data_IF_229157786003
#
_entry.id   IF_229157786003
#
_cell.length_a   1.000
_cell.length_b   1.000
_cell.length_c   1.000
_cell.angle_alpha   90.00
_cell.angle_beta   90.00
_cell.angle_gamma   90.00
#
_symmetry.space_group_name_H-M   'P 1'
#
loop_
_entity.id
_entity.type
_entity.pdbx_description
1 polymer ?
#
# COMPACT_ATOMS: atom_id res chain seq x y z
N UNK A 1 -9.85 -29.04 9.34
CA UNK A 1 -8.26 -29.50 9.30
C UNK A 1 -7.87 -28.56 7.85
N UNK A 2 -6.86 -28.00 8.48
CA UNK A 2 -5.86 -27.21 7.42
C UNK A 2 -4.90 -27.61 6.63
N UNK A 3 -6.07 -28.11 5.00
CA UNK A 3 -4.80 -28.34 4.22
C UNK A 3 -3.73 -27.73 3.62
N UNK A 4 -2.39 -27.93 4.73
CA UNK A 4 -1.20 -27.40 4.15
C UNK A 4 -0.69 -27.64 2.77
N UNK A 5 -1.33 -26.42 1.54
CA UNK A 5 -0.48 -27.12 0.27
C UNK A 5 0.83 -27.57 0.39
N UNK A 6 1.54 -27.96 -0.09
CA UNK A 6 3.14 -28.50 -0.16
C UNK A 6 3.86 -27.21 -0.63
N UNK A 7 3.40 -26.25 -1.28
CA UNK A 7 4.47 -25.06 -1.36
C UNK A 7 4.78 -24.30 -0.12
N UNK A 8 3.61 -24.69 0.90
CA UNK A 8 3.85 -23.65 2.10
C UNK A 8 4.93 -24.69 3.26
N UNK A 9 5.34 -25.70 2.81
CA UNK A 9 6.15 -25.98 3.54
C UNK A 9 7.73 -25.94 3.65
N UNK A 10 8.16 -24.95 2.75
CA UNK A 10 9.80 -24.52 2.74
C UNK A 10 9.74 -23.48 3.82
N UNK A 11 8.63 -22.32 3.85
CA UNK A 11 9.15 -21.39 4.49
C UNK A 11 8.32 -21.91 6.10
N UNK A 12 7.71 -22.61 6.58
CA UNK A 12 7.26 -23.19 7.30
C UNK A 12 8.96 -24.22 8.21
N UNK A 13 9.17 -25.10 7.47
CA UNK A 13 10.50 -25.27 7.97
C UNK A 13 11.55 -24.05 8.11
N UNK A 14 11.73 -23.67 6.99
CA UNK A 14 13.01 -22.06 7.36
C UNK A 14 12.38 -21.45 8.60
N UNK A 15 11.10 -21.27 8.95
CA UNK A 15 10.61 -20.71 10.30
C UNK A 15 10.73 -21.44 11.44
N UNK A 16 10.67 -22.72 11.27
CA UNK A 16 10.88 -23.72 12.55
C UNK A 16 12.67 -23.51 12.72
N UNK A 17 13.26 -23.83 11.50
CA UNK A 17 14.85 -23.89 11.55
C UNK A 17 15.45 -22.48 12.49
N UNK A 18 14.67 -21.24 11.89
CA UNK A 18 15.24 -20.07 12.59
C UNK A 18 14.92 -19.74 13.63
N UNK A 19 13.50 -20.76 14.32
CA UNK A 19 13.19 -20.25 15.63
C UNK A 19 13.97 -21.40 16.73
N UNK A 20 14.06 -22.62 16.36
CA UNK A 20 15.33 -23.19 17.00
C UNK A 20 16.65 -23.10 17.36
N UNK A 21 16.85 -22.92 16.28
CA UNK A 21 18.58 -22.12 16.35
C UNK A 21 18.61 -20.85 17.31
N UNK A 22 17.88 -19.57 17.27
CA UNK A 22 17.71 -18.76 17.84
C UNK A 22 17.19 -19.21 19.27
N UNK A 23 16.58 -20.21 19.37
CA UNK A 23 16.32 -20.77 21.00
C UNK A 23 17.37 -21.43 21.82
N UNK A 24 18.47 -21.99 20.80
CA UNK A 24 19.59 -22.94 20.99
C UNK A 24 20.43 -22.04 21.10
N UNK A 25 20.83 -21.45 20.89
CA UNK A 25 22.16 -20.40 20.60
C UNK A 25 21.54 -19.06 22.22
N UNK A 26 20.52 -18.40 22.30
CA UNK A 26 20.23 -17.79 23.20
C UNK A 26 19.96 -18.33 24.65
N UNK A 27 19.67 -19.86 24.80
CA UNK A 27 19.08 -20.25 25.76
C UNK A 27 20.63 -21.02 26.43
N UNK A 28 20.68 -21.34 27.97
CA UNK A 28 21.51 -22.32 28.48
C UNK A 28 20.67 -23.52 28.70
N UNK A 29 20.63 -24.70 27.65
CA UNK A 29 20.32 -25.62 28.02
C UNK A 29 21.33 -26.89 27.93
N UNK A 30 20.56 -28.02 28.40
CA UNK A 30 21.46 -28.60 28.29
C UNK A 30 22.49 -29.49 26.81
N UNK A 31 21.44 -29.14 25.82
CA UNK A 31 22.14 -29.06 24.45
C UNK A 31 23.24 -28.41 24.34
N UNK A 32 23.06 -27.49 24.82
CA UNK A 32 24.39 -26.64 24.56
C UNK A 32 25.45 -26.50 25.74
N UNK A 33 25.52 -27.63 26.56
CA UNK A 33 26.32 -27.33 27.96
C UNK A 33 25.90 -26.25 28.71
N UNK A 34 25.24 -25.73 28.90
CA UNK A 34 24.33 -25.12 29.71
C UNK A 34 25.17 -23.57 29.12
N UNK A 35 25.01 -23.71 27.90
CA UNK A 35 25.75 -22.11 27.11
C UNK A 35 27.32 -22.56 26.69
N UNK A 36 27.63 -23.40 27.36
CA UNK A 36 29.81 -23.38 26.96
C UNK A 36 29.95 -24.18 25.85
N UNK A 37 29.07 -24.79 25.33
CA UNK A 37 29.72 -25.28 23.72
C UNK A 37 28.27 -24.85 22.44
N UNK A 38 29.22 -23.48 22.09
CA UNK A 38 27.98 -23.49 20.43
C UNK A 38 28.56 -23.53 19.77
N UNK A 39 28.65 -24.64 19.21
CA UNK A 39 29.32 -24.55 17.55
C UNK A 39 28.57 -24.41 16.63
N UNK A 40 29.01 -23.44 15.74
CA UNK A 40 28.48 -23.15 14.16
C UNK A 40 27.91 -24.09 13.21
N UNK A 41 28.99 -24.86 13.10
CA UNK A 41 28.98 -26.05 11.79
C UNK A 41 27.46 -26.38 12.07
N UNK A 42 26.97 -27.29 13.41
CA UNK A 42 25.52 -27.39 13.16
C UNK A 42 24.59 -26.51 12.53
N UNK A 43 24.66 -25.66 12.44
CA UNK A 43 23.72 -24.68 11.68
C UNK A 43 24.20 -24.53 10.63
N UNK A 44 25.42 -24.50 10.17
CA UNK A 44 25.50 -24.70 8.66
C UNK A 44 25.27 -25.62 7.86
N UNK A 45 25.08 -27.19 8.60
CA UNK A 45 24.40 -28.41 7.85
C UNK A 45 23.25 -27.75 8.02
N UNK A 46 22.44 -27.12 8.32
CA UNK A 46 20.87 -27.14 7.85
C UNK A 46 20.71 -25.91 7.07
N UNK A 47 21.72 -25.39 7.17
CA UNK A 47 21.52 -24.37 6.08
C UNK A 47 21.98 -24.74 4.36
N UNK A 48 23.02 -25.87 4.48
CA UNK A 48 23.71 -25.95 3.45
C UNK A 48 22.96 -27.90 2.89
N UNK A 49 22.19 -28.26 3.66
CA UNK A 49 21.42 -29.47 3.53
C UNK A 49 20.47 -29.66 3.61
N UNK A 50 20.17 -29.34 4.93
CA UNK A 50 18.51 -29.20 5.20
C UNK A 50 17.34 -27.79 4.53
N UNK A 51 17.91 -27.03 3.77
CA UNK A 51 17.39 -25.90 3.50
C UNK A 51 17.08 -26.54 1.84
N UNK A 52 18.13 -26.42 1.05
CA UNK A 52 18.20 -27.14 -0.23
C UNK A 52 17.23 -28.28 -0.64
N UNK A 53 17.64 -29.31 0.24
CA UNK A 53 16.61 -30.70 0.13
C UNK A 53 15.26 -30.22 0.31
N UNK A 54 14.71 -29.69 1.68
CA UNK A 54 13.87 -29.10 1.48
C UNK A 54 12.97 -28.44 0.14
N UNK A 55 13.81 -27.68 -0.18
CA UNK A 55 13.38 -27.30 -0.96
C UNK A 55 12.63 -27.95 -2.21
N UNK A 56 14.18 -28.68 -3.04
CA UNK A 56 14.08 -29.71 -4.09
C UNK A 56 12.79 -30.64 -3.59
N UNK A 57 12.36 -31.46 -2.90
CA UNK A 57 11.04 -32.25 -2.47
C UNK A 57 10.03 -31.60 -2.36
N UNK A 58 10.04 -30.34 -2.22
CA UNK A 58 8.23 -29.40 -2.25
C UNK A 58 7.76 -28.64 -2.86
N UNK A 59 9.02 -27.87 -4.04
CA UNK A 59 8.85 -27.20 -5.21
C UNK A 59 8.86 -28.19 -6.31
N UNK A 60 7.89 -27.35 -7.36
CA UNK A 60 7.41 -28.20 -8.10
C UNK A 60 8.53 -27.98 -9.66
N UNK A 61 9.36 -27.28 -9.77
CA UNK A 61 10.65 -26.33 -10.20
C UNK A 61 11.92 -26.04 -9.61
N UNK A 62 13.25 -26.82 -10.43
CA UNK A 62 14.19 -27.42 -9.74
C UNK A 62 14.90 -25.65 -9.97
N UNK A 63 14.51 -24.48 -10.30
CA UNK A 63 14.89 -23.37 -10.94
C UNK A 63 14.80 -22.56 -9.64
N UNK A 64 13.28 -22.54 -9.32
CA UNK A 64 12.96 -21.83 -7.99
C UNK A 64 13.14 -22.74 -6.63
N UNK A 65 12.84 -24.13 -6.68
CA UNK A 65 14.01 -24.70 -5.71
C UNK A 65 14.95 -23.86 -4.84
N UNK A 66 16.00 -23.83 -6.34
CA UNK A 66 17.83 -23.21 -6.06
C UNK A 66 17.41 -22.04 -5.71
N UNK A 67 17.04 -21.06 -5.89
CA UNK A 67 16.64 -19.89 -5.65
C UNK A 67 16.18 -19.09 -4.32
N UNK A 68 14.50 -20.05 -3.72
CA UNK A 68 14.25 -19.89 -2.78
C UNK A 68 15.02 -21.07 -1.52
N UNK A 69 15.92 -21.54 -1.67
CA UNK A 69 17.03 -22.46 -1.07
C UNK A 69 18.06 -21.44 -0.53
N UNK A 70 18.38 -20.44 -1.87
CA UNK A 70 19.75 -19.50 -1.80
C UNK A 70 19.40 -18.19 -0.72
N UNK A 71 17.87 -18.11 -0.90
CA UNK A 71 17.10 -16.73 -0.50
C UNK A 71 17.25 -17.28 1.06
N UNK A 72 16.67 -18.61 1.72
CA UNK A 72 16.41 -19.02 3.20
C UNK A 72 17.90 -19.33 3.38
N UNK A 73 18.77 -19.17 2.77
CA UNK A 73 20.14 -20.17 3.28
C UNK A 73 20.58 -18.47 3.67
N UNK A 74 20.69 -17.77 2.89
CA UNK A 74 20.98 -16.17 2.76
C UNK A 74 20.52 -15.53 4.25
N UNK A 75 19.10 -15.87 4.26
CA UNK A 75 18.38 -15.07 6.32
C UNK A 75 18.74 -16.03 6.61
N UNK A 76 19.37 -17.36 7.25
CA UNK A 76 19.87 -17.89 7.81
C UNK A 76 21.01 -17.88 7.82
N UNK A 77 22.01 -17.24 7.44
CA UNK A 77 23.07 -16.79 7.48
C UNK A 77 23.46 -15.51 8.35
N UNK A 78 22.10 -14.72 7.97
CA UNK A 78 22.05 -13.40 8.24
C UNK A 78 21.86 -13.17 10.17
N UNK A 79 20.83 -14.32 9.74
CA UNK A 79 20.39 -14.85 11.52
C UNK A 79 21.39 -15.04 12.35
N UNK A 80 22.14 -16.06 12.13
CA UNK A 80 23.67 -16.85 12.39
C UNK A 80 24.46 -15.66 13.15
N UNK A 81 25.07 -14.76 12.08
CA UNK A 81 25.71 -13.62 12.59
C UNK A 81 25.12 -12.99 13.74
N UNK A 82 24.18 -12.73 14.25
CA UNK A 82 23.32 -11.87 15.00
C UNK A 82 23.27 -12.87 16.25
N UNK A 83 22.90 -14.06 16.24
CA UNK A 83 22.55 -15.24 17.32
C UNK A 83 23.69 -15.81 17.72
N UNK A 84 24.85 -16.18 17.09
CA UNK A 84 26.03 -16.68 17.40
C UNK A 84 26.93 -15.84 18.16
N UNK A 85 27.58 -15.93 19.49
CA UNK A 85 28.50 -15.16 20.00
C UNK A 85 29.78 -14.98 19.61
N UNK A 86 30.53 -14.02 19.65
CA UNK A 86 31.73 -13.83 18.60
C UNK A 86 32.83 -14.68 18.95
N UNK A 87 32.71 -15.17 20.69
CA UNK A 87 34.17 -16.27 20.69
C UNK A 87 33.71 -17.57 20.13
N UNK A 88 32.66 -18.15 19.54
CA UNK A 88 32.52 -19.68 19.04
C UNK A 88 32.01 -19.50 17.86
N UNK A 89 32.30 -18.28 16.90
CA UNK A 89 32.19 -17.86 15.41
C UNK A 89 34.05 -19.08 15.16
N UNK A 90 33.79 -20.06 14.21
CA UNK A 90 35.10 -20.41 13.46
C UNK A 90 34.92 -20.23 12.26
N UNK A 91 33.91 -20.88 11.63
CA UNK A 91 33.17 -21.22 9.66
C UNK A 91 32.96 -19.43 9.69
N UNK A 92 31.89 -19.17 10.54
CA UNK A 92 30.99 -17.69 10.34
C UNK A 92 31.54 -16.44 10.42
N UNK A 93 32.68 -16.38 10.77
CA UNK A 93 33.85 -15.61 10.51
C UNK A 93 34.45 -15.12 9.03
N UNK A 94 34.05 -16.05 7.86
CA UNK A 94 34.47 -16.04 6.78
C UNK A 94 33.18 -15.49 5.86
N UNK A 95 31.52 -16.27 6.85
CA UNK A 95 30.67 -15.85 6.19
C UNK A 95 30.19 -14.47 6.81
N UNK A 96 30.25 -13.75 7.51
CA UNK A 96 29.98 -12.91 8.28
C UNK A 96 30.04 -11.76 7.25
N UNK A 97 30.84 -11.41 6.04
CA UNK A 97 31.19 -10.18 5.41
C UNK A 97 29.92 -10.76 4.19
N UNK A 98 29.51 -12.07 3.78
CA UNK A 98 28.80 -12.32 2.91
C UNK A 98 27.22 -11.23 2.87
N UNK A 99 26.89 -11.41 4.18
CA UNK A 99 25.62 -10.66 4.63
C UNK A 99 25.99 -9.47 4.32
N UNK A 100 26.49 -8.62 3.90
CA UNK A 100 26.24 -6.93 3.49
C UNK A 100 26.43 -7.31 2.09
N UNK A 101 26.71 -8.26 1.32
CA UNK A 101 26.76 -8.37 -0.18
C UNK A 101 25.00 -8.81 -0.48
N UNK A 102 24.85 -9.23 0.58
CA UNK A 102 23.34 -10.21 0.49
C UNK A 102 23.01 -8.97 0.63
N UNK A 103 22.68 -8.46 1.64
CA UNK A 103 21.91 -7.02 1.57
C UNK A 103 21.76 -5.97 0.53
N UNK A 104 22.76 -5.56 0.27
CA UNK A 104 23.53 -5.05 -1.08
C UNK A 104 22.43 -5.11 -2.11
N UNK A 105 23.02 -6.67 -2.12
CA UNK A 105 22.23 -7.40 -3.77
C UNK A 105 20.22 -6.71 -3.55
N UNK A 106 19.97 -7.41 -2.05
CA UNK A 106 18.29 -7.16 -1.87
C UNK A 106 17.87 -5.84 -2.07
N UNK A 107 18.50 -4.76 -1.65
CA UNK A 107 18.47 -3.33 -1.62
C UNK A 107 18.60 -2.61 -2.62
N UNK A 108 19.39 -3.13 -3.55
CA UNK A 108 19.33 -3.01 -5.30
C UNK A 108 18.29 -3.63 -6.06
N UNK A 109 17.63 -4.95 -5.61
CA UNK A 109 16.67 -5.65 -6.08
C UNK A 109 15.50 -4.60 -5.94
N UNK A 110 15.08 -4.07 -4.79
CA UNK A 110 14.01 -3.53 -4.28
C UNK A 110 14.00 -2.10 -4.96
N UNK A 111 15.60 -1.35 -5.11
CA UNK A 111 15.13 -0.05 -5.93
C UNK A 111 15.27 -0.47 -7.39
N UNK A 112 15.74 -1.21 -8.09
CA UNK A 112 15.55 -1.73 -9.02
C UNK A 112 13.67 -2.19 -9.50
N UNK A 113 13.17 -2.88 -8.92
CA UNK A 113 11.25 -2.74 -9.26
C UNK A 113 10.69 -1.70 -8.59
N UNK A 114 11.08 -0.60 -7.80
CA UNK A 114 10.69 0.68 -7.63
C UNK A 114 10.49 1.44 -8.30
N UNK A 115 11.99 1.35 -9.12
CA UNK A 115 12.34 2.20 -10.07
C UNK A 115 11.48 1.87 -11.61
N UNK A 116 11.59 0.42 -11.65
CA UNK A 116 10.98 -0.46 -12.76
C UNK A 116 9.16 0.13 -12.98
N UNK A 117 8.39 -0.34 -11.74
CA UNK A 117 6.61 0.71 -11.51
C UNK A 117 7.25 1.93 -11.58
N UNK A 118 7.75 2.83 -11.11
CA UNK A 118 7.69 4.05 -11.26
C UNK A 118 7.90 4.92 -12.58
N UNK A 119 9.24 4.18 -13.67
CA UNK A 119 8.92 4.41 -15.17
C UNK A 119 7.79 3.99 -15.51
N UNK A 120 7.17 3.07 -15.44
CA UNK A 120 5.81 2.61 -16.23
C UNK A 120 4.76 2.96 -16.03
N UNK A 121 4.65 3.73 -14.95
CA UNK A 121 3.43 4.75 -14.37
C UNK A 121 3.82 5.82 -14.90
N UNK A 122 4.98 6.22 -14.90
CA UNK A 122 5.45 7.24 -15.66
C UNK A 122 5.19 7.24 -17.04
N UNK A 123 5.78 6.62 -17.64
CA UNK A 123 5.34 6.20 -19.34
C UNK A 123 3.64 6.35 -19.72
N UNK A 124 3.00 5.25 -18.61
CA UNK A 124 1.40 5.34 -19.05
C UNK A 124 0.61 6.44 -18.82
N UNK A 125 1.00 7.26 -17.63
CA UNK A 125 0.33 8.58 -17.65
C UNK A 125 0.86 9.37 -18.79
N UNK A 126 1.75 8.94 -19.89
CA UNK A 126 1.90 10.14 -20.59
C UNK A 126 1.31 9.86 -21.74
N UNK A 127 0.44 8.56 -21.90
CA UNK A 127 -0.17 7.83 -22.89
C UNK A 127 -1.67 8.19 -22.27
N UNK A 128 -2.75 7.75 -23.33
CA UNK A 128 -4.04 8.30 -22.95
C UNK A 128 -4.70 7.52 -22.21
N UNK A 129 -4.18 6.94 -21.43
CA UNK A 129 -4.60 5.87 -20.12
C UNK A 129 -5.09 6.30 -18.79
N UNK A 130 -6.45 5.75 -18.78
CA UNK A 130 -6.57 6.51 -17.33
C UNK A 130 -5.32 6.48 -16.22
N UNK A 131 -5.44 7.34 -15.34
CA UNK A 131 -4.62 7.71 -14.35
C UNK A 131 -4.23 6.57 -13.68
N UNK A 132 -5.83 6.62 -13.19
CA UNK A 132 -5.79 5.17 -11.64
C UNK A 132 -5.50 3.84 -12.47
N UNK A 133 -5.64 3.46 -13.63
CA UNK A 133 -5.27 2.33 -14.21
C UNK A 133 -3.69 2.29 -14.36
N UNK A 134 -3.29 3.47 -14.77
CA UNK A 134 -1.74 3.57 -15.07
C UNK A 134 -1.06 3.54 -13.78
N UNK A 135 -1.35 3.86 -12.64
CA UNK A 135 -0.52 3.35 -11.61
C UNK A 135 -1.11 2.23 -10.62
N UNK A 136 -2.06 1.42 -10.75
CA UNK A 136 -2.30 0.49 -9.86
C UNK A 136 -2.10 -1.03 -11.23
N UNK A 137 -2.34 -0.82 -12.18
CA UNK A 137 -1.60 -2.14 -13.37
C UNK A 137 -0.78 -2.62 -13.03
N UNK A 138 0.53 -1.83 -12.97
CA UNK A 138 1.56 -2.05 -12.52
C UNK A 138 2.40 -2.32 -11.06
N UNK A 139 1.52 -2.03 -10.25
CA UNK A 139 1.46 -2.99 -8.74
C UNK A 139 0.81 -3.76 -8.60
N UNK A 140 -0.26 -4.29 -9.67
CA UNK A 140 -1.14 -5.42 -8.83
C UNK A 140 -0.54 -6.66 -10.08
N UNK A 141 0.17 -5.77 -11.35
CA UNK A 141 0.94 -6.89 -12.27
C UNK A 141 2.16 -7.85 -11.85
N UNK A 142 2.90 -6.71 -10.54
CA UNK A 142 3.93 -7.50 -10.11
C UNK A 142 3.92 -8.11 -8.89
N UNK A 143 2.42 -7.61 -8.02
CA UNK A 143 2.51 -8.32 -6.35
C UNK A 143 1.00 -9.34 -6.56
N UNK A 144 0.57 -8.81 -7.76
CA UNK A 144 -1.48 -9.30 -7.69
C UNK A 144 -2.09 -9.00 -6.72
N UNK A 145 -3.42 -8.86 -7.08
CA UNK A 145 -4.78 -8.19 -6.43
C UNK A 145 -4.54 -8.76 -4.63
N UNK A 146 -4.68 -8.07 -4.11
CA UNK A 146 -4.37 -7.91 -2.67
C UNK A 146 -4.69 -6.96 -1.70
N UNK A 147 -4.88 -6.69 -0.49
CA UNK A 147 -4.95 -5.96 0.15
C UNK A 147 -3.40 -4.86 -0.02
N UNK A 148 -2.62 -5.78 -0.37
CA UNK A 148 -0.76 -5.03 0.04
C UNK A 148 -0.87 -4.38 -1.55
N UNK A 149 -1.78 -4.92 -2.56
CA UNK A 149 -1.45 -3.75 -4.03
C UNK A 149 -2.31 -2.73 -3.13
N UNK A 150 -3.40 -2.69 -2.89
CA UNK A 150 -4.31 -1.57 -2.32
C UNK A 150 -3.52 -0.48 -1.99
N UNK A 151 -2.83 -0.82 -0.81
CA UNK A 151 -2.05 -0.12 0.21
C UNK A 151 -1.17 1.01 -0.96
N UNK A 152 -0.25 -0.12 -1.59
CA UNK A 152 0.84 0.10 -2.58
C UNK A 152 -0.21 1.09 -3.41
N UNK A 153 -1.05 1.41 -4.25
CA UNK A 153 -1.37 1.78 -5.18
C UNK A 153 -1.74 3.25 -4.72
N UNK A 154 -2.24 3.17 -3.61
CA UNK A 154 -2.68 4.42 -2.62
C UNK A 154 -1.31 5.21 -2.20
N UNK A 155 -0.25 4.33 -1.71
CA UNK A 155 0.98 5.33 -1.64
C UNK A 155 1.35 5.80 -3.13
N UNK A 156 1.45 4.97 -4.14
CA UNK A 156 2.08 5.46 -5.31
C UNK A 156 1.28 6.49 -5.91
N UNK A 157 0.17 6.53 -5.42
CA UNK A 157 -0.83 7.72 -6.13
C UNK A 157 -0.49 9.09 -5.43
N UNK A 158 0.02 8.70 -4.12
CA UNK A 158 0.66 9.75 -2.94
C UNK A 158 1.51 10.42 -3.62
N UNK A 159 2.29 9.28 -4.07
CA UNK A 159 3.47 9.73 -5.03
C UNK A 159 3.78 10.99 -5.93
N UNK A 160 2.75 10.33 -6.81
CA UNK A 160 2.14 10.46 -8.43
C UNK A 160 2.10 11.73 -8.60
N UNK A 161 0.50 12.11 -7.35
CA UNK A 161 0.63 13.62 -7.26
C UNK A 161 1.37 14.39 -7.29
N UNK A 162 2.29 13.94 -6.04
CA UNK A 162 3.46 15.02 -5.12
C UNK A 162 4.58 15.51 -6.46
N UNK A 163 4.89 14.12 -7.13
CA UNK A 163 5.89 14.53 -7.98
C UNK A 163 5.84 14.49 -9.54
N UNK A 164 4.64 14.21 -10.41
CA UNK A 164 4.49 13.88 -11.60
C UNK A 164 2.50 14.46 -11.53
N UNK A 165 1.85 15.01 -11.17
CA UNK A 165 1.00 15.79 -11.53
C UNK A 165 0.74 16.07 -12.69
N UNK A 166 1.26 17.04 -12.74
CA UNK A 166 1.59 17.51 -14.48
C UNK A 166 1.21 17.14 -15.62
N UNK A 167 1.67 15.50 -15.26
CA UNK A 167 1.60 14.36 -16.39
C UNK A 167 0.27 13.99 -16.54
N UNK A 168 -0.30 13.97 -15.50
CA UNK A 168 -1.98 13.58 -15.19
C UNK A 168 -2.86 14.23 -15.98
N UNK A 169 -3.10 13.35 -17.16
CA UNK A 169 -4.08 13.99 -18.46
C UNK A 169 -5.71 13.79 -17.77
N UNK A 170 -6.35 14.94 -17.05
CA UNK A 170 -7.96 14.96 -16.53
C UNK A 170 -8.94 14.40 -17.60
N UNK A 171 -8.30 14.48 -18.79
CA UNK A 171 -9.57 13.79 -20.26
C UNK A 171 -9.44 12.62 -20.43
N UNK A 172 -8.35 11.76 -19.91
CA UNK A 172 -7.58 10.43 -20.03
C UNK A 172 -8.36 9.62 -18.59
N UNK A 173 -8.83 10.21 -18.03
CA UNK A 173 -9.83 9.32 -16.80
C UNK A 173 -11.40 8.95 -17.85
N UNK A 174 -11.52 7.22 -17.25
CA UNK A 174 -12.16 6.77 -18.00
C UNK A 174 -13.92 7.35 -17.47
N UNK A 175 -15.07 7.49 -18.29
CA UNK A 175 -16.42 7.88 -18.13
C UNK A 175 -16.52 8.70 -19.28
N UNK A 176 -18.02 8.67 -19.22
CA UNK A 176 -18.21 10.03 -20.67
C UNK A 176 -18.84 11.03 -19.62
N UNK A 177 -18.98 11.32 -18.51
CA UNK A 177 -18.70 12.25 -17.71
C UNK A 177 -18.48 12.53 -16.67
N UNK A 178 -17.65 13.55 -16.42
CA UNK A 178 -16.88 13.95 -15.41
C UNK A 178 -17.39 15.35 -13.96
N UNK A 179 -17.66 15.02 -13.07
CA UNK A 179 -17.82 15.71 -12.02
C UNK A 179 -16.58 15.76 -10.95
N UNK A 180 -16.70 17.07 -10.54
CA UNK A 180 -15.10 17.76 -9.69
C UNK A 180 -15.86 17.83 -8.00
N UNK A 181 -14.94 18.04 -7.64
CA UNK A 181 -15.35 18.28 -5.96
C UNK A 181 -14.58 19.02 -4.89
N UNK A 182 -13.28 19.82 -5.83
CA UNK A 182 -12.54 20.37 -5.07
C UNK A 182 -13.28 21.65 -4.53
N UNK A 183 -14.21 21.98 -5.01
CA UNK A 183 -14.89 23.35 -4.74
C UNK A 183 -15.83 23.78 -3.52
N UNK A 184 -16.49 22.52 -3.50
CA UNK A 184 -17.14 21.99 -2.14
C UNK A 184 -16.68 22.15 -1.22
N UNK A 185 -17.42 23.15 -0.19
CA UNK A 185 -17.28 23.68 0.93
C UNK A 185 -15.79 24.23 1.05
N UNK A 186 -14.99 24.89 -0.04
CA UNK A 186 -13.61 25.25 0.49
C UNK A 186 -12.85 24.02 0.24
N UNK A 187 -13.44 22.86 -0.11
CA UNK A 187 -12.30 21.98 0.69
C UNK A 187 -10.83 22.08 0.27
N UNK A 188 -10.80 22.77 -1.33
CA UNK A 188 -9.66 22.62 -1.69
C UNK A 188 -8.63 23.80 -1.14
N UNK A 189 -9.01 24.82 -1.06
CA UNK A 189 -8.73 26.57 0.02
C UNK A 189 -8.74 25.81 1.76
N UNK A 190 -9.17 24.86 1.88
CA UNK A 190 -8.48 24.08 3.74
C UNK A 190 -7.60 23.71 3.54
N UNK A 191 -7.45 22.87 2.16
CA UNK A 191 -6.25 21.95 2.37
C UNK A 191 -4.81 22.98 2.35
N UNK A 192 -5.28 24.10 0.93
CA UNK A 192 -4.07 25.18 1.13
C UNK A 192 -3.71 25.29 2.54
N UNK A 193 -5.04 26.10 3.35
CA UNK A 193 -4.95 26.56 4.34
C UNK A 193 -3.89 26.27 5.85
N UNK A 194 -4.35 24.41 5.59
CA UNK A 194 -3.41 23.38 6.36
C UNK A 194 -2.12 23.45 6.30
N UNK A 195 -1.89 23.26 4.83
CA UNK A 195 -0.19 23.26 4.39
C UNK A 195 0.60 24.34 4.59
N UNK A 196 -0.06 25.65 4.32
CA UNK A 196 0.51 26.74 4.84
C UNK A 196 0.81 27.41 6.39
N UNK A 197 -0.22 26.66 7.39
CA UNK A 197 -0.73 26.58 8.65
C UNK A 197 0.80 25.85 9.37
N UNK A 198 0.61 24.71 8.62
CA UNK A 198 1.77 23.10 9.37
C UNK A 198 3.20 23.90 9.02
N UNK A 199 3.41 24.51 7.61
CA UNK A 199 5.01 25.43 7.41
C UNK A 199 5.28 26.53 8.29
N UNK A 200 4.40 26.94 8.57
CA UNK A 200 4.60 28.13 9.53
C UNK A 200 4.78 27.82 11.05
N UNK A 201 4.15 27.08 11.16
CA UNK A 201 4.14 25.89 12.89
C UNK A 201 5.10 25.24 13.00
N UNK A 202 5.78 24.45 11.85
CA UNK A 202 6.68 23.67 12.00
C UNK A 202 8.09 23.99 12.87
N UNK A 203 8.85 25.41 12.31
CA UNK A 203 9.64 25.67 12.96
C UNK A 203 9.77 26.03 14.25
N UNK A 204 8.84 26.60 14.67
CA UNK A 204 8.47 26.48 15.97
C UNK A 204 8.60 25.43 17.12
N UNK A 205 7.51 24.38 16.37
CA UNK A 205 7.49 23.27 17.14
C UNK A 205 8.83 22.23 17.14
N UNK A 206 9.50 22.27 15.87
CA UNK A 206 10.90 21.90 15.74
C UNK A 206 11.96 22.26 16.86
N UNK A 207 11.62 24.00 17.29
CA UNK A 207 12.86 24.38 18.22
C UNK A 207 12.22 24.29 19.39
N UNK A 208 11.00 23.99 20.00
CA UNK A 208 10.26 23.97 21.01
C UNK A 208 10.80 22.31 21.71
N UNK A 209 10.72 21.49 20.29
CA UNK A 209 10.55 20.84 21.17
C UNK A 209 12.51 20.16 21.21
N UNK A 210 13.32 20.86 20.46
CA UNK A 210 14.60 20.91 20.31
C UNK A 210 15.11 21.33 22.42
N UNK A 211 14.06 22.54 22.52
CA UNK A 211 14.62 23.26 24.03
C UNK A 211 14.53 22.29 24.92
N UNK A 212 12.96 21.64 24.82
CA UNK A 212 12.21 21.33 26.50
C UNK A 212 12.53 19.54 26.36
N UNK A 213 12.77 18.98 24.63
CA UNK A 213 13.02 17.42 24.73
C UNK A 213 14.31 17.17 24.60
N UNK A 214 14.46 16.37 23.26
CA UNK A 214 15.72 16.83 22.72
C UNK A 214 16.06 16.38 21.43
N UNK A 215 16.70 16.83 20.76
CA UNK A 215 17.24 17.19 19.36
C UNK A 215 16.68 16.09 18.57
N UNK A 216 16.94 14.83 18.63
CA UNK A 216 16.28 13.64 18.18
C UNK A 216 15.08 13.43 18.14
N UNK A 217 14.00 14.22 18.81
CA UNK A 217 12.85 13.84 18.93
C UNK A 217 12.19 14.93 18.12
N UNK A 218 13.00 16.32 17.97
CA UNK A 218 12.67 17.18 17.26
C UNK A 218 13.09 17.10 15.94
N UNK A 219 13.39 15.85 15.37
CA UNK A 219 14.27 15.86 14.49
C UNK A 219 13.30 14.89 13.63
N UNK A 220 12.83 13.79 14.55
CA UNK A 220 11.61 12.60 14.15
C UNK A 220 10.52 13.29 13.85
N UNK A 221 10.17 13.92 15.00
CA UNK A 221 8.97 14.64 14.25
C UNK A 221 8.79 15.86 13.62
N UNK A 222 9.80 16.30 12.75
CA UNK A 222 9.70 17.53 11.85
C UNK A 222 10.37 16.38 10.79
N UNK A 223 10.55 15.30 10.36
CA UNK A 223 10.68 14.26 9.37
C UNK A 223 9.15 14.09 9.41
N UNK A 224 8.53 13.19 10.44
CA UNK A 224 7.44 12.73 10.24
C UNK A 224 6.25 13.84 9.81
N UNK A 225 6.43 15.09 10.02
CA UNK A 225 5.61 16.40 9.83
C UNK A 225 5.76 16.55 8.11
N UNK A 226 6.79 16.79 8.05
CA UNK A 226 7.28 16.93 6.43
C UNK A 226 6.76 15.47 5.48
N UNK A 227 6.48 14.67 6.10
CA UNK A 227 6.09 13.67 5.19
C UNK A 227 4.52 13.63 5.03
N UNK A 228 4.25 14.01 6.41
CA UNK A 228 2.65 14.36 6.17
C UNK A 228 2.41 15.57 4.99
N UNK A 229 3.19 16.13 5.66
CA UNK A 229 2.86 17.47 4.07
C UNK A 229 2.87 16.86 2.70
N UNK A 230 4.22 16.30 2.76
CA UNK A 230 3.67 15.53 1.30
C UNK A 230 2.35 14.66 0.97
N UNK A 231 1.55 14.29 1.65
CA UNK A 231 0.55 13.54 1.32
C UNK A 231 -0.64 15.14 1.58
N UNK A 232 -0.71 16.18 2.24
CA UNK A 232 -1.73 17.06 2.04
C UNK A 232 -1.26 17.53 0.73
N UNK A 233 -0.45 17.83 0.36
CA UNK A 233 0.10 18.46 -1.55
C UNK A 233 -0.41 17.21 -2.35
N UNK A 234 -0.17 16.40 -2.04
CA UNK A 234 -0.82 15.23 -2.77
C UNK A 234 -1.90 15.33 -3.05
N UNK A 235 -2.85 15.08 -1.85
CA UNK A 235 -4.52 15.12 -1.59
C UNK A 235 -5.04 16.36 -2.14
N UNK A 236 -4.29 17.84 -1.78
CA UNK A 236 -4.85 19.26 -2.72
C UNK A 236 -4.48 19.31 -4.10
N UNK A 237 -3.46 18.14 -5.00
CA UNK A 237 -3.77 18.11 -6.31
C UNK A 237 -4.77 17.34 -6.89
N UNK A 238 -4.90 16.25 -6.26
CA UNK A 238 -5.61 15.01 -6.54
C UNK A 238 -6.88 15.25 -6.85
N UNK A 239 -7.18 15.96 -5.18
CA UNK A 239 -8.30 16.60 -5.22
C UNK A 239 -9.48 17.63 -6.45
N UNK A 240 -8.49 18.31 -6.87
CA UNK A 240 -8.43 19.08 -8.11
C UNK A 240 -8.60 18.47 -9.57
N UNK A 241 -7.47 17.29 -9.94
CA UNK A 241 -8.19 16.63 -10.38
C UNK A 241 -8.51 15.32 -11.17
N UNK A 242 -8.58 14.75 -9.75
CA UNK A 242 -9.85 13.50 -10.28
C UNK A 242 -10.72 13.50 -9.93
N UNK A 243 -11.80 13.39 -11.34
CA UNK A 243 -13.11 13.43 -11.11
C UNK A 243 -13.91 12.09 -10.52
N UNK A 244 -15.00 12.55 -9.76
CA UNK A 244 -15.85 10.83 -10.37
C UNK A 244 -16.66 11.08 -11.29
N UNK A 245 -16.64 10.32 -11.94
CA UNK A 245 -16.76 9.84 -13.78
C UNK A 245 -18.23 9.08 -13.84
N UNK A 246 -18.67 9.06 -14.74
CA UNK A 246 -20.19 8.43 -15.17
C UNK A 246 -19.49 7.71 -16.12
N UNK A 247 -19.76 6.25 -16.11
CA UNK A 247 -19.38 4.87 -17.14
C UNK A 247 -20.61 4.80 -17.74
N UNK A 248 -20.53 4.00 -18.79
CA UNK A 248 -21.94 3.17 -19.08
C UNK A 248 -22.60 2.41 -18.20
N UNK A 249 -21.91 1.08 -17.74
CA UNK A 249 -22.82 0.74 -16.13
C UNK A 249 -22.39 0.90 -14.96
N UNK A 250 -21.77 2.01 -14.43
CA UNK A 250 -21.01 2.37 -13.26
C UNK A 250 -20.95 3.63 -13.03
N UNK A 251 -20.91 4.26 -11.52
CA UNK A 251 -20.12 5.63 -11.43
C UNK A 251 -18.84 4.83 -10.89
N UNK A 252 -17.89 6.01 -11.18
CA UNK A 252 -16.40 5.61 -10.38
C UNK A 252 -15.77 7.04 -9.67
N UNK A 253 -16.40 6.55 -8.55
CA UNK A 253 -16.04 7.80 -7.44
C UNK A 253 -14.49 8.02 -7.10
N UNK A 254 -14.22 9.14 -7.62
CA UNK A 254 -12.57 9.37 -7.03
C UNK A 254 -12.58 10.35 -6.66
N UNK A 255 -11.73 10.07 -5.10
CA UNK A 255 -11.52 11.43 -4.00
C UNK A 255 -10.12 11.55 -3.21
N UNK A 256 -9.95 12.62 -3.86
CA UNK A 256 -8.45 12.75 -3.22
C UNK A 256 -7.25 11.40 -3.52
N UNK A 257 -6.76 11.39 -3.12
CA UNK A 257 -5.37 10.45 -3.59
C UNK A 257 -5.80 8.88 -2.78
N UNK A 258 -7.41 8.68 -2.35
CA UNK A 258 -7.96 7.05 -2.21
C UNK A 258 -8.18 6.62 -3.44
N UNK A 259 -7.91 5.40 -3.30
CA UNK A 259 -8.75 4.14 -4.32
C UNK A 259 -10.08 4.53 -4.90
N UNK A 260 -9.88 4.24 -5.42
CA UNK A 260 -11.33 4.51 -6.50
C UNK A 260 -12.57 3.85 -5.85
N UNK A 261 -13.48 3.99 -6.08
CA UNK A 261 -14.71 3.17 -5.25
C UNK A 261 -16.15 3.14 -7.13
N UNK A 262 -15.73 1.73 -7.60
CA UNK A 262 -16.90 2.04 -8.50
C UNK A 262 -18.05 0.96 -7.79
N UNK A 263 -19.39 1.58 -8.49
CA UNK A 263 -20.63 1.37 -8.01
C UNK A 263 -21.46 0.82 -9.33
N UNK A 264 -21.90 -0.03 -9.72
CA UNK A 264 -22.35 -0.24 -10.74
C UNK A 264 -24.05 0.13 -10.69
N UNK A 265 -24.67 0.78 -11.77
CA UNK A 265 -26.18 1.32 -11.80
C UNK A 265 -26.82 -0.05 -11.15
N UNK A 266 -26.75 -1.04 -11.49
CA UNK A 266 -27.65 -2.10 -10.66
C UNK A 266 -27.64 -2.43 -9.19
N UNK A 267 -26.29 -1.62 -8.72
CA UNK A 267 -26.54 -1.80 -7.15
C UNK A 267 -27.02 -0.91 -6.60
N UNK A 268 -27.71 0.23 -7.25
CA UNK A 268 -27.72 1.89 -7.05
C UNK A 268 -29.69 1.47 -6.67
N UNK A 269 -29.69 2.26 -5.64
CA UNK A 269 -31.88 1.77 -4.96
C UNK A 269 -32.06 2.88 -4.95
N UNK A 270 -31.47 4.20 -4.84
CA UNK A 270 -31.69 5.54 -4.78
C UNK A 270 -30.93 6.45 -4.85
N UNK A 271 -30.94 7.80 -5.17
CA UNK A 271 -30.20 8.67 -5.24
C UNK A 271 -30.92 9.94 -4.89
N UNK A 272 -30.48 10.39 -4.05
CA UNK A 272 -30.92 11.72 -3.34
C UNK A 272 -29.81 13.02 -2.91
N UNK A 273 -30.53 14.45 -2.97
CA UNK A 273 -29.78 15.19 -2.07
C UNK A 273 -29.59 15.11 -0.95
N UNK A 274 -28.82 15.34 -0.27
CA UNK A 274 -28.39 15.29 1.26
C UNK A 274 -27.84 16.88 1.80
N UNK A 275 -28.96 17.18 2.80
CA UNK A 275 -28.26 18.27 3.58
C UNK A 275 -27.92 18.33 5.14
N UNK A 276 -27.51 16.66 5.38
CA UNK A 276 -27.48 16.40 7.10
C UNK A 276 -26.27 15.84 7.07
N UNK A 277 -25.43 15.95 8.31
CA UNK A 277 -24.48 15.60 9.16
C UNK A 277 -24.23 14.23 9.22
N UNK A 278 -24.06 13.20 8.55
CA UNK A 278 -23.81 11.73 8.60
C UNK A 278 -22.97 11.78 9.84
N UNK A 279 -22.79 10.57 10.60
CA UNK A 279 -22.21 9.90 11.42
C UNK A 279 -21.73 8.67 10.86
N UNK A 280 -20.41 8.86 11.19
CA UNK A 280 -19.56 7.19 11.08
C UNK A 280 -20.03 6.26 11.59
N UNK A 281 -20.77 5.08 10.40
CA UNK A 281 -21.30 3.90 10.90
C UNK A 281 -20.90 2.96 9.84
N UNK A 282 -20.93 1.68 10.20
CA UNK A 282 -20.08 0.52 9.25
C UNK A 282 -20.63 0.11 8.01
N UNK A 283 -22.16 0.32 7.94
CA UNK A 283 -22.85 0.51 6.38
C UNK A 283 -22.58 2.20 5.51
N UNK A 284 -21.97 3.05 6.30
CA UNK A 284 -21.68 4.32 5.60
C UNK A 284 -20.49 4.88 5.05
N UNK A 285 -20.28 4.64 3.44
CA UNK A 285 -19.05 5.15 3.15
C UNK A 285 -19.37 6.86 2.74
N UNK A 286 -18.19 7.53 3.46
CA UNK A 286 -18.57 8.91 2.94
C UNK A 286 -17.20 9.69 2.27
N UNK A 287 -17.77 10.05 1.28
CA UNK A 287 -16.40 11.04 0.12
C UNK A 287 -16.91 11.99 0.09
N UNK A 288 -16.61 12.65 1.26
CA UNK A 288 -16.68 14.10 1.48
C UNK A 288 -15.18 14.48 2.50
N UNK A 289 -14.92 15.57 2.54
CA UNK A 289 -13.37 16.29 3.18
C UNK A 289 -13.53 17.17 4.01
N UNK A 290 -14.83 18.34 3.71
CA UNK A 290 -15.18 19.12 4.51
C UNK A 290 -16.66 19.26 4.45
N UNK A 291 -17.11 20.07 5.53
CA UNK A 291 -18.85 19.62 5.48
C UNK A 291 -19.45 19.40 5.37
N UNK A 292 -20.68 19.49 4.80
CA UNK A 292 -21.75 18.27 4.70
C UNK A 292 -22.05 17.71 3.05
N UNK A 293 -22.11 16.47 3.35
CA UNK A 293 -21.96 15.92 1.91
C UNK A 293 -23.29 16.35 0.96
N UNK A 294 -23.20 16.41 0.06
CA UNK A 294 -24.61 16.71 -0.76
C UNK A 294 -25.66 15.71 -1.33
N UNK A 295 -24.66 14.65 -1.59
CA UNK A 295 -25.63 13.52 -2.27
C UNK A 295 -25.83 12.28 -1.40
N UNK A 296 -26.46 11.72 -1.18
CA UNK A 296 -26.84 10.41 -0.96
C UNK A 296 -26.95 9.49 -2.04
N UNK A 297 -26.49 8.18 -2.05
CA UNK A 297 -26.61 6.84 -2.46
C UNK A 297 -27.25 6.14 -1.93
N UNK A 298 -27.84 5.18 -2.20
CA UNK A 298 -28.73 3.81 -1.08
C UNK A 298 -28.03 3.24 -2.52
N UNK A 299 -27.74 2.04 -1.77
CA UNK A 299 -27.62 0.45 -2.11
C UNK A 299 -28.24 -0.74 -2.00
N UNK A 300 -28.70 -1.68 -2.45
CA UNK A 300 -29.58 -2.63 -2.68
C UNK A 300 -28.70 -3.55 -1.61
N UNK A 301 -27.51 -3.81 -1.07
CA UNK A 301 -26.70 -3.91 0.04
C UNK A 301 -26.89 -3.54 1.36
N UNK A 302 -27.76 -2.38 1.02
CA UNK A 302 -28.24 -2.02 2.61
C UNK A 302 -26.82 -0.56 2.97
N UNK A 303 -25.54 -0.57 2.25
CA UNK A 303 -24.98 0.67 2.42
C UNK A 303 -25.48 1.67 2.06
N UNK A 304 -25.29 3.02 2.01
CA UNK A 304 -24.85 4.22 1.74
C UNK A 304 -23.69 4.69 1.36
N UNK A 305 -23.49 5.29 0.00
CA UNK A 305 -22.47 6.65 0.00
C UNK A 305 -23.15 7.85 0.14
N UNK A 306 -22.07 8.30 0.61
CA UNK A 306 -22.67 10.17 0.58
C UNK A 306 -21.48 10.70 -0.05
N UNK A 307 -21.87 11.99 -1.10
CA UNK A 307 -20.94 12.28 -1.63
C UNK A 307 -20.69 13.70 -1.54
N UNK A 308 -19.58 14.41 -2.32
CA UNK A 308 -19.34 15.76 -1.92
C UNK A 308 -18.97 16.27 -2.91
N UNK A 309 -19.83 17.15 -3.99
CA UNK A 309 -19.55 17.35 -5.55
C UNK A 309 -19.75 18.95 -5.58
N UNK A 310 -19.17 19.53 -6.48
CA UNK A 310 -19.10 21.04 -6.78
C UNK A 310 -20.76 21.55 -7.20
N UNK A 311 -21.19 20.10 -8.50
CA UNK A 311 -22.09 20.55 -8.94
C UNK A 311 -23.60 19.47 -8.72
N UNK A 312 -24.20 19.22 -7.53
CA UNK A 312 -24.99 17.96 -7.02
C UNK A 312 -26.30 17.77 -8.11
N UNK A 313 -26.64 18.64 -8.10
CA UNK A 313 -27.97 18.64 -9.02
C UNK A 313 -27.77 18.27 -10.54
N UNK A 314 -26.83 18.35 -11.06
CA UNK A 314 -26.61 17.81 -12.33
C UNK A 314 -26.20 16.26 -12.61
N UNK A 315 -25.47 15.73 -11.68
CA UNK A 315 -24.77 14.57 -11.43
C UNK A 315 -26.04 14.35 -11.15
N UNK A 316 -26.91 13.97 -9.76
CA UNK A 316 -27.81 13.64 -9.34
C UNK A 316 -28.91 13.15 -10.61
N UNK A 317 -29.40 14.58 -11.56
CA UNK A 317 -30.15 14.05 -12.48
C UNK A 317 -29.37 13.56 -14.00
N UNK A 318 -28.16 13.00 -14.34
CA UNK A 318 -27.54 11.92 -15.12
C UNK A 318 -27.85 10.50 -14.37
N UNK A 319 -27.57 10.76 -13.49
CA UNK A 319 -27.23 9.57 -12.24
C UNK A 319 -28.64 8.94 -13.05
N UNK A 320 -29.30 9.53 -12.58
CA UNK A 320 -31.18 8.88 -12.22
C UNK A 320 -31.52 8.65 -13.41
N UNK A 321 -31.20 9.05 -14.53
CA UNK A 321 -31.46 8.76 -16.34
C UNK A 321 -31.10 7.67 -16.63
N UNK A 322 -29.72 7.35 -16.33
CA UNK A 322 -28.67 6.54 -16.27
C UNK A 322 -29.14 5.14 -15.87
N UNK A 323 -29.96 4.80 -14.58
CA UNK A 323 -30.35 3.86 -13.62
C UNK A 323 -31.46 3.72 -14.31
N UNK A 324 -32.34 4.96 -14.39
CA UNK A 324 -33.73 4.61 -15.33
C UNK A 324 -33.75 3.52 -16.66
N UNK A 325 -32.69 4.34 -17.79
CA UNK A 325 -32.42 3.65 -18.85
C UNK A 325 -32.13 2.19 -18.94
N UNK A 326 -31.50 1.81 -17.59
CA UNK A 326 -31.27 0.41 -17.96
C UNK A 326 -32.11 -0.69 -17.39
N UNK A 327 -32.74 -0.20 -16.09
CA UNK A 327 -34.04 -0.30 -15.47
C UNK A 327 -34.78 -0.89 -17.09
N UNK A 328 -35.02 0.27 -17.73
CA UNK A 328 -36.38 -0.14 -18.72
C UNK A 328 -35.65 -1.33 -19.84
N UNK A 329 -33.92 -1.25 -19.90
CA UNK A 329 -33.45 -2.15 -20.88
C UNK A 329 -33.96 -3.63 -20.26
N UNK A 330 -33.30 -3.60 -18.93
CA UNK A 330 -33.74 -4.80 -18.20
C UNK A 330 -35.32 -5.59 -18.50
N UNK A 331 -36.36 -4.70 -18.51
CA UNK A 331 -37.81 -5.42 -18.58
C UNK A 331 -38.10 -5.73 -19.74
N UNK A 332 -37.42 -5.03 -20.55
CA UNK A 332 -37.12 -5.46 -22.78
C UNK A 332 -36.89 -6.85 -22.64
N UNK A 333 -36.28 -7.54 -22.19
CA UNK A 333 -35.98 -8.77 -22.36
C UNK A 333 -36.48 -9.76 -21.21
#
# INVERSE_FOLDING_TARGET
>A
MIKFKKQHIPPAVFLLLAMSWSFYYLSNIWLNDYGKSKPDWLFLIDILVVVPITCLLFMNNVKEALLKSLVYGSLLILLGSLIIPASEKMVWLYLEPIRYVILGVFVLFELSMIMTVVITIKGLLSERVDPDDAISTPIVSFIGRSLVSDILSFEARVWTYFFFYKRVNQNAFKGQSHYMCHEKDGVKSNLLAFIILILIELPIVHLLIHLFGSALAANIVTGLTLLGIIYFVAEYRAISIRPISLDDDAIIIRYGVWNPLTIKYDNISAVSINRETIRRASNVKRFNLSGVPNIHLQLQDGRNVYLGVDRPQVLIKELSTRIHSLNTKQQAF
#
